data_IF_173415547876
#
_entry.id   IF_173415547876
#
_cell.length_a   1.000
_cell.length_b   1.000
_cell.length_c   1.000
_cell.angle_alpha   90.00
_cell.angle_beta   90.00
_cell.angle_gamma   90.00
#
_symmetry.space_group_name_H-M   'P 1'
#
loop_
_entity.id
_entity.type
_entity.pdbx_description
1 polymer ?
#
# COMPACT_ATOMS: atom_id res chain seq x y z
N UNK A 1 2.27 -18.95 4.63
CA UNK A 1 3.10 -18.00 3.69
C UNK A 1 2.25 -16.41 4.14
N UNK A 2 3.15 -15.67 4.97
CA UNK A 2 2.15 -14.30 5.75
C UNK A 2 2.79 -13.25 4.55
N UNK A 3 1.95 -12.84 4.45
CA UNK A 3 1.75 -11.03 4.20
C UNK A 3 3.36 -10.10 4.54
N UNK A 4 3.84 -11.35 5.04
CA UNK A 4 5.61 -10.58 5.55
C UNK A 4 6.49 -10.54 4.64
N UNK A 5 6.58 -11.16 4.00
CA UNK A 5 7.73 -11.11 2.79
C UNK A 5 7.41 -10.38 1.29
N UNK A 6 6.63 -10.09 1.37
CA UNK A 6 6.99 -8.56 -0.32
C UNK A 6 7.99 -8.11 0.66
N UNK A 7 9.24 -7.46 -0.20
CA UNK A 7 10.22 -6.55 -0.05
C UNK A 7 9.11 -5.53 -0.20
N UNK A 8 9.56 -4.15 0.33
CA UNK A 8 8.36 -3.10 0.75
C UNK A 8 8.96 -2.03 -0.81
N UNK A 9 10.26 -2.45 -1.81
CA UNK A 9 10.56 -2.06 -2.70
C UNK A 9 9.91 -2.73 -3.88
N UNK A 10 9.35 -4.36 -3.79
CA UNK A 10 8.81 -4.93 -4.79
C UNK A 10 7.07 -4.20 -5.01
N UNK A 11 6.77 -4.19 -4.24
CA UNK A 11 5.41 -3.49 -4.35
C UNK A 11 4.96 -1.60 -5.30
N UNK A 12 6.42 -0.85 -4.81
CA UNK A 12 6.00 0.08 -5.58
C UNK A 12 6.80 0.10 -6.83
N UNK A 13 7.52 -0.96 -7.19
CA UNK A 13 8.10 -1.37 -8.34
C UNK A 13 6.72 -2.08 -9.31
N UNK A 14 6.12 -2.54 -8.47
CA UNK A 14 5.27 -3.41 -9.56
C UNK A 14 3.87 -2.16 -9.62
N UNK A 15 3.58 -1.06 -8.85
CA UNK A 15 2.79 0.03 -8.71
C UNK A 15 2.82 1.14 -9.65
N UNK A 16 4.63 1.35 -10.17
CA UNK A 16 4.91 2.43 -10.69
C UNK A 16 4.74 2.05 -12.33
N UNK A 17 5.00 0.54 -12.17
CA UNK A 17 5.02 0.00 -13.87
C UNK A 17 3.02 -0.23 -14.21
N UNK A 18 2.60 -0.36 -13.16
CA UNK A 18 1.52 -0.57 -13.67
C UNK A 18 0.94 0.98 -13.97
N UNK A 19 1.30 2.01 -13.39
CA UNK A 19 0.68 3.65 -13.72
C UNK A 19 1.28 3.67 -14.78
N UNK A 20 2.06 3.65 -15.71
CA UNK A 20 2.64 3.91 -16.43
C UNK A 20 1.77 3.14 -17.95
N UNK A 21 0.66 2.06 -17.77
CA UNK A 21 0.05 1.16 -18.26
C UNK A 21 -1.36 1.36 -18.20
N UNK A 22 -2.24 2.14 -18.96
CA UNK A 22 -3.70 2.54 -18.40
C UNK A 22 -4.27 1.48 -18.52
N UNK A 23 -5.35 0.88 -17.53
CA UNK A 23 -6.11 -0.51 -17.42
C UNK A 23 -6.17 -1.02 -16.14
N UNK A 24 -7.60 -1.16 -15.84
CA UNK A 24 -7.45 -2.21 -14.79
C UNK A 24 -7.04 -3.31 -13.93
N UNK A 25 -6.75 -3.04 -12.41
CA UNK A 25 -5.86 -3.89 -12.02
C UNK A 25 -6.69 -5.26 -11.97
N UNK A 26 -5.25 -6.57 -12.55
CA UNK A 26 -5.38 -7.85 -12.43
C UNK A 26 -4.67 -8.91 -11.77
N UNK A 27 -4.92 -9.76 -11.80
CA UNK A 27 -3.18 -11.13 -11.12
C UNK A 27 -2.81 -10.97 -12.52
N UNK A 28 -3.64 -10.70 -13.55
CA UNK A 28 -2.69 -11.45 -14.46
C UNK A 28 -1.50 -10.36 -14.87
N UNK A 29 -1.69 -8.59 -14.84
CA UNK A 29 -1.38 -7.50 -15.13
C UNK A 29 -0.20 -7.47 -13.62
N UNK A 30 -0.53 -7.86 -12.54
CA UNK A 30 0.50 -7.96 -11.63
C UNK A 30 1.25 -9.20 -12.03
N UNK A 31 1.11 -10.15 -12.23
CA UNK A 31 1.92 -11.54 -12.61
C UNK A 31 3.29 -10.91 -13.87
N UNK A 32 2.41 -10.02 -14.67
CA UNK A 32 3.17 -9.62 -16.18
C UNK A 32 4.29 -8.20 -15.38
N UNK A 33 3.99 -7.41 -14.64
CA UNK A 33 4.87 -6.64 -13.99
C UNK A 33 6.08 -7.54 -13.22
N UNK A 34 5.43 -7.82 -12.55
CA UNK A 34 6.50 -8.87 -11.24
C UNK A 34 7.61 -9.93 -12.22
N UNK A 35 7.10 -10.17 -13.24
CA UNK A 35 8.21 -11.01 -14.08
C UNK A 35 9.29 -10.27 -14.97
N UNK A 36 8.98 -8.95 -14.97
CA UNK A 36 9.49 -7.75 -15.65
C UNK A 36 10.71 -7.73 -14.54
N UNK A 37 10.90 -7.50 -13.71
CA UNK A 37 11.38 -7.62 -12.77
C UNK A 37 12.51 -8.82 -12.26
N UNK A 38 12.70 -9.50 -13.08
CA UNK A 38 13.78 -10.75 -13.47
C UNK A 38 13.83 -11.67 -12.63
N UNK A 39 12.81 -11.91 -11.73
CA UNK A 39 12.66 -12.90 -10.90
C UNK A 39 11.23 -14.07 -11.17
N UNK A 40 11.44 -15.41 -10.99
CA UNK A 40 10.56 -16.26 -10.97
C UNK A 40 9.37 -16.05 -10.25
N UNK A 41 8.22 -15.97 -10.04
CA UNK A 41 7.21 -15.00 -8.82
C UNK A 41 6.21 -16.22 -8.82
N UNK A 42 6.05 -17.22 -7.56
CA UNK A 42 5.07 -18.15 -7.63
C UNK A 42 3.69 -17.43 -7.43
N UNK A 43 2.71 -18.25 -7.96
CA UNK A 43 1.30 -17.70 -8.01
C UNK A 43 0.65 -17.26 -6.57
N UNK A 44 1.25 -17.50 -5.38
CA UNK A 44 0.83 -17.37 -4.26
C UNK A 44 1.67 -15.99 -4.00
N UNK A 45 2.63 -15.54 -4.18
CA UNK A 45 3.13 -14.38 -4.48
C UNK A 45 2.78 -13.11 -5.25
N UNK A 46 2.10 -13.63 -6.66
CA UNK A 46 1.33 -13.03 -7.35
C UNK A 46 0.10 -12.74 -6.89
N UNK A 47 -0.95 -13.44 -6.16
CA UNK A 47 -2.11 -13.06 -5.10
C UNK A 47 -2.01 -12.32 -4.38
N UNK A 48 -0.91 -12.46 -3.42
CA UNK A 48 -0.54 -11.42 -2.28
C UNK A 48 -0.45 -10.02 -2.40
N UNK A 49 0.71 -10.02 -3.93
CA UNK A 49 1.32 -8.35 -4.55
C UNK A 49 -0.40 -7.93 -5.00
N UNK A 50 -1.42 -8.35 -5.77
CA UNK A 50 -2.61 -8.17 -6.34
C UNK A 50 -3.36 -7.80 -5.18
N UNK A 51 -3.61 -8.20 -4.29
CA UNK A 51 -4.49 -8.23 -2.57
C UNK A 51 -3.96 -6.70 -2.03
N UNK A 52 -2.59 -6.34 -1.87
CA UNK A 52 -2.22 -5.43 -1.39
C UNK A 52 -2.51 -4.40 -2.43
N UNK A 53 -2.29 -4.17 -3.55
CA UNK A 53 -2.60 -3.19 -4.52
C UNK A 53 -3.90 -3.26 -4.83
N UNK A 54 -5.11 -4.13 -4.65
CA UNK A 54 -6.38 -3.73 -4.27
C UNK A 54 -6.82 -3.17 -3.15
N UNK A 55 -5.97 -3.53 -1.91
CA UNK A 55 -6.31 -2.68 -0.86
C UNK A 55 -6.02 -1.26 -0.98
N UNK A 56 -4.92 -1.19 -1.59
CA UNK A 56 -4.37 0.50 -2.47
C UNK A 56 -5.66 1.23 -3.00
N UNK A 57 -5.67 0.56 -4.01
CA UNK A 57 -7.18 1.05 -5.18
C UNK A 57 -8.23 1.29 -4.68
N UNK A 58 -8.90 0.10 -3.79
CA UNK A 58 -10.03 0.50 -2.96
C UNK A 58 -10.14 0.75 -1.60
N UNK A 59 -8.84 1.14 -0.67
CA UNK A 59 -9.32 1.56 0.90
C UNK A 59 -7.80 2.43 0.81
N UNK A 60 -7.82 2.34 2.32
CA UNK A 60 -6.85 2.90 3.08
C UNK A 60 -4.78 3.01 2.89
N UNK A 61 -5.19 1.89 1.57
CA UNK A 61 -4.28 1.23 1.48
C UNK A 61 -3.11 0.83 2.91
N UNK A 62 -1.83 1.58 3.24
CA UNK A 62 -1.03 1.17 4.19
C UNK A 62 -1.49 1.32 5.33
N UNK A 63 -2.56 2.26 5.53
CA UNK A 63 -3.51 3.15 7.09
C UNK A 63 -4.27 1.94 7.39
N UNK A 64 -5.21 0.79 6.43
CA UNK A 64 -6.16 -0.06 6.75
C UNK A 64 -5.63 -0.70 7.97
N UNK A 65 -4.92 -1.44 8.14
CA UNK A 65 -4.57 -2.00 9.77
C UNK A 65 -5.01 -0.98 10.23
N UNK A 66 -4.17 0.42 10.59
CA UNK A 66 -4.71 1.23 11.80
C UNK A 66 -5.47 1.77 12.04
N UNK A 67 -6.86 1.62 10.58
CA UNK A 67 -8.30 2.06 10.74
C UNK A 67 -9.23 1.00 11.52
N UNK A 68 -8.52 0.27 11.56
CA UNK A 68 -9.15 -1.33 12.16
C UNK A 68 -9.00 -2.07 13.21
N UNK A 69 -8.02 -0.95 14.13
CA UNK A 69 -7.14 -0.87 15.48
C UNK A 69 -8.77 -0.60 16.32
N UNK A 70 -8.91 -1.13 17.39
CA UNK A 70 -9.83 -0.90 18.58
C UNK A 70 -9.69 0.24 19.12
N UNK A 71 -10.39 1.24 19.11
CA UNK A 71 -10.42 2.53 20.05
C UNK A 71 -9.56 3.88 18.96
N UNK A 72 -8.78 3.46 17.55
CA UNK A 72 -8.38 4.36 16.68
C UNK A 72 -9.95 5.30 16.44
N UNK A 73 -9.42 6.19 16.29
CA UNK A 73 -10.41 7.39 16.02
C UNK A 73 -10.10 8.41 15.00
N UNK A 74 -9.07 8.28 14.61
CA UNK A 74 -8.21 9.54 13.56
C UNK A 74 -7.43 8.50 13.34
N UNK A 75 -6.51 9.29 12.26
CA UNK A 75 -5.21 8.59 11.77
C UNK A 75 -5.24 10.22 10.71
N UNK A 76 -3.39 10.66 11.14
CA UNK A 76 -3.58 11.53 10.55
C UNK A 76 -2.20 11.46 9.89
N UNK A 77 -1.84 11.96 8.41
CA UNK A 77 -0.81 12.20 7.64
C UNK A 77 -0.28 13.17 7.30
N UNK A 78 0.70 13.66 8.09
CA UNK A 78 1.23 14.78 7.51
C UNK A 78 2.58 14.92 6.07
N UNK A 79 2.91 13.96 6.28
CA UNK A 79 4.24 13.33 5.41
C UNK A 79 4.51 12.32 4.92
N UNK A 80 5.58 11.84 4.53
CA UNK A 80 5.96 10.07 4.92
C UNK A 80 6.37 9.52 5.60
N UNK A 81 7.19 10.23 6.71
CA UNK A 81 7.63 9.77 7.88
C UNK A 81 6.58 9.95 9.26
N UNK A 82 5.35 10.77 8.35
CA UNK A 82 4.68 11.41 9.50
C UNK A 82 3.39 10.86 9.31
N UNK A 83 3.41 9.72 10.19
CA UNK A 83 1.92 9.19 10.21
C UNK A 83 1.86 8.73 11.78
N UNK A 84 0.28 9.59 12.27
CA UNK A 84 -0.05 8.85 13.50
C UNK A 84 -1.22 8.88 13.96
N UNK A 85 -1.57 8.30 15.28
CA UNK A 85 -2.77 7.53 15.13
C UNK A 85 -4.12 8.55 16.11
N UNK A 86 -4.75 8.87 16.66
CA UNK A 86 -5.59 9.34 17.77
C UNK A 86 -6.40 8.33 18.60
N UNK A 87 -6.45 8.11 20.06
CA UNK A 87 -6.99 7.14 20.35
C UNK A 87 -7.78 7.70 21.68
N UNK A 88 -8.71 9.14 21.41
CA UNK A 88 -8.61 9.63 22.64
C UNK A 88 -7.42 10.52 23.75
N UNK A 89 -6.46 10.01 23.32
CA UNK A 89 -5.18 10.65 24.29
C UNK A 89 -4.40 11.45 23.52
N UNK A 90 -4.55 11.97 22.44
CA UNK A 90 -3.62 12.88 21.96
C UNK A 90 -2.83 11.52 20.84
N UNK A 91 -1.94 12.46 19.83
CA UNK A 91 -1.23 11.53 18.68
C UNK A 91 -0.19 11.00 19.18
N UNK A 92 -0.54 9.70 18.87
CA UNK A 92 0.38 8.71 19.11
C UNK A 92 0.89 8.52 17.19
N UNK A 93 2.59 8.03 17.52
CA UNK A 93 3.62 7.89 16.00
C UNK A 93 3.16 6.35 16.06
N UNK A 94 2.65 6.26 14.77
CA UNK A 94 3.07 4.57 13.85
C UNK A 94 4.48 4.36 13.00
N UNK A 95 4.37 3.15 12.90
CA UNK A 95 5.59 2.75 11.92
C UNK A 95 5.02 2.60 10.51
N UNK A 96 3.73 3.03 10.30
CA UNK A 96 3.83 3.28 8.73
C UNK A 96 4.15 4.55 8.01
N UNK A 97 5.52 3.85 7.23
CA UNK A 97 5.96 5.25 6.42
C UNK A 97 5.16 5.06 4.56
N UNK A 98 5.32 6.42 4.18
CA UNK A 98 4.99 5.96 2.66
C UNK A 98 6.48 6.61 1.93
N UNK A 99 6.50 6.50 1.00
CA UNK A 99 7.76 5.96 -0.24
C UNK A 99 8.20 7.91 -0.19
N UNK A 100 7.40 8.19 0.22
CA UNK A 100 7.37 9.63 -0.91
C UNK A 100 6.14 10.66 -0.46
N UNK A 101 6.31 12.41 -0.83
CA UNK A 101 5.17 13.15 -0.98
C UNK A 101 4.25 12.48 -2.06
N UNK A 102 4.75 12.57 -3.09
CA UNK A 102 3.45 11.84 -4.60
C UNK A 102 2.74 10.87 -3.42
N UNK A 103 3.06 10.03 -3.12
CA UNK A 103 1.97 8.89 -2.40
C UNK A 103 1.31 9.33 -1.37
N UNK A 104 1.52 10.14 -0.68
CA UNK A 104 0.57 11.24 0.52
C UNK A 104 -0.10 11.38 -0.11
N UNK A 105 0.13 12.47 -1.41
CA UNK A 105 -0.95 13.08 -2.02
C UNK A 105 -1.78 12.03 -2.75
N UNK A 106 -1.03 11.15 -3.74
CA UNK A 106 -2.44 10.25 -4.07
C UNK A 106 -3.07 9.48 -3.33
N UNK A 107 -2.87 9.46 -2.11
CA UNK A 107 -3.58 8.72 -0.99
C UNK A 107 -4.80 9.84 -0.76
N UNK A 108 -3.92 11.64 -0.35
CA UNK A 108 -5.18 12.28 -0.12
C UNK A 108 -6.56 12.44 -1.53
N UNK A 109 -5.74 12.40 -2.76
CA UNK A 109 -6.58 12.88 -3.80
C UNK A 109 -7.96 11.74 -3.81
N UNK A 110 -7.36 10.45 -3.27
CA UNK A 110 -8.56 8.94 -3.31
C UNK A 110 -9.27 9.36 -2.25
N UNK A 111 -9.12 9.65 -1.15
CA UNK A 111 -10.28 9.54 -0.06
C UNK A 111 -10.89 11.01 -0.29
N UNK A 112 -10.75 12.25 -1.07
CA UNK A 112 -11.30 12.88 -1.32
C UNK A 112 -12.65 12.90 -2.03
#
# INVERSE_FOLDING_TARGET
>A
MSLAEIEPGILDQVRDRLADQPGELSAHRVAEALRATGRPVGDATVLAVYEALRRDVLGAGPLEPLLRMPGVTDVLVNGPGEVYVDRGNGLEPTAVRFADDASVRRLAERLA
#
